data_IF_466086395495
#
_entry.id   IF_466086395495
#
_cell.length_a   1.000
_cell.length_b   1.000
_cell.length_c   1.000
_cell.angle_alpha   90.00
_cell.angle_beta   90.00
_cell.angle_gamma   90.00
#
_symmetry.space_group_name_H-M   'P 1'
#
loop_
_entity.id
_entity.type
_entity.pdbx_description
1 polymer ?
#
# COMPACT_ATOMS: atom_id res chain seq x y z
N UNK A 1 11.04 -17.10 -8.37
CA UNK A 1 9.67 -16.35 -8.90
C UNK A 1 9.60 -14.91 -8.69
N UNK A 2 9.60 -14.21 -9.68
CA UNK A 2 9.66 -13.17 -10.05
C UNK A 2 7.63 -12.18 -9.46
N UNK A 3 8.64 -10.98 -8.16
CA UNK A 3 7.39 -10.13 -7.59
C UNK A 3 7.31 -9.03 -8.44
N UNK A 4 6.64 -8.11 -7.75
CA UNK A 4 6.58 -6.96 -8.24
C UNK A 4 7.68 -5.52 -7.12
N UNK A 5 7.94 -6.57 -6.24
CA UNK A 5 9.09 -5.95 -5.34
C UNK A 5 10.11 -6.87 -5.64
N UNK A 6 10.26 -7.63 -6.84
CA UNK A 6 11.82 -8.18 -6.73
C UNK A 6 12.76 -6.93 -6.93
N UNK A 7 14.05 -7.15 -6.55
CA UNK A 7 15.35 -5.89 -6.85
C UNK A 7 15.03 -4.81 -6.54
N UNK A 8 13.85 -5.06 -5.08
CA UNK A 8 13.71 -3.30 -4.62
C UNK A 8 14.54 -3.79 -2.74
N UNK A 9 15.10 -2.86 -2.64
CA UNK A 9 15.26 -2.50 -1.47
C UNK A 9 14.67 -2.33 -0.73
N UNK A 10 14.23 -2.97 0.86
CA UNK A 10 13.50 -2.56 1.87
C UNK A 10 13.13 -1.26 1.98
N UNK A 11 14.55 -0.68 2.44
CA UNK A 11 14.04 1.18 2.78
C UNK A 11 13.86 1.97 1.40
N UNK A 12 13.65 1.02 -0.03
CA UNK A 12 13.14 1.88 -1.04
C UNK A 12 11.28 2.04 -1.10
N UNK A 13 11.11 0.61 -0.75
CA UNK A 13 10.11 0.07 -0.67
C UNK A 13 9.39 1.41 0.50
N UNK A 14 9.70 0.72 1.73
CA UNK A 14 9.44 1.63 3.01
C UNK A 14 9.21 2.97 2.74
N UNK A 15 10.06 3.86 1.53
CA UNK A 15 9.75 5.34 1.41
C UNK A 15 8.63 5.27 0.13
N UNK A 16 8.34 4.21 -0.15
CA UNK A 16 7.51 4.46 -1.53
C UNK A 16 6.20 4.37 -0.70
N UNK A 17 6.00 3.58 0.19
CA UNK A 17 4.83 3.53 1.55
C UNK A 17 4.60 5.11 1.71
N UNK A 18 5.71 5.80 2.43
CA UNK A 18 5.82 6.89 3.33
C UNK A 18 4.71 8.02 2.33
N UNK A 19 5.18 7.76 1.02
CA UNK A 19 4.61 9.07 0.04
C UNK A 19 3.20 8.75 -0.63
N UNK A 20 2.62 7.70 0.17
CA UNK A 20 0.99 7.57 0.26
C UNK A 20 0.66 8.69 0.27
N UNK A 21 -0.77 8.75 0.13
CA UNK A 21 -1.64 9.49 1.24
C UNK A 21 -1.84 9.39 2.23
N UNK A 22 -2.28 9.77 3.27
CA UNK A 22 -2.23 9.19 4.83
C UNK A 22 -3.30 8.48 5.06
N UNK A 23 -4.50 8.24 4.42
CA UNK A 23 -5.39 7.37 4.54
C UNK A 23 -5.20 6.15 3.79
N UNK A 24 -4.51 5.96 2.37
CA UNK A 24 -4.19 4.89 1.67
C UNK A 24 -3.14 4.63 2.73
N UNK A 25 -2.38 5.12 3.25
CA UNK A 25 -1.05 4.65 4.01
C UNK A 25 -1.35 4.10 5.13
N UNK A 26 -2.33 4.47 5.53
CA UNK A 26 -2.90 3.51 6.93
C UNK A 26 -3.41 2.56 6.47
N UNK A 27 -4.78 2.35 5.54
CA UNK A 27 -5.56 1.08 5.59
C UNK A 27 -4.10 0.14 4.75
N UNK A 28 -3.34 0.69 3.90
CA UNK A 28 -2.17 -0.74 3.49
C UNK A 28 -1.46 -1.19 4.50
N UNK A 29 -0.84 -0.04 5.51
CA UNK A 29 -0.44 -0.96 6.57
C UNK A 29 -1.13 -1.82 7.74
N UNK A 30 -2.54 -1.18 8.31
CA UNK A 30 -3.43 -2.24 8.94
C UNK A 30 -3.82 -3.37 8.32
N UNK A 31 -4.00 -3.31 6.86
CA UNK A 31 -4.18 -4.67 6.04
C UNK A 31 -3.32 -5.59 5.88
N UNK A 32 -2.33 -5.33 5.60
CA UNK A 32 -1.06 -5.79 5.01
C UNK A 32 -0.11 -6.21 6.15
N UNK A 33 0.43 -5.14 7.00
CA UNK A 33 1.28 -5.61 8.37
C UNK A 33 0.53 -5.88 9.67
N UNK A 34 -0.84 -5.78 9.77
CA UNK A 34 -1.23 -5.81 10.80
C UNK A 34 -2.15 -6.88 10.90
N UNK A 35 -2.33 -7.26 9.73
CA UNK A 35 -3.34 -8.30 9.52
C UNK A 35 -4.86 -8.26 9.42
N UNK A 36 -5.35 -6.93 9.79
CA UNK A 36 -6.55 -6.50 9.95
C UNK A 36 -7.49 -6.79 8.71
N UNK A 37 -8.70 -7.28 8.94
CA UNK A 37 -9.98 -7.11 8.00
C UNK A 37 -10.35 -5.63 7.64
N UNK A 38 -11.02 -5.57 6.64
CA UNK A 38 -11.99 -4.43 6.07
C UNK A 38 -12.68 -3.82 7.06
N UNK A 39 -13.65 -4.78 8.42
CA UNK A 39 -14.46 -4.87 9.00
C UNK A 39 -13.61 -3.94 10.08
N UNK A 40 -12.44 -4.44 10.43
CA UNK A 40 -11.28 -4.04 11.72
C UNK A 40 -11.02 -2.91 11.04
N UNK A 41 -10.55 -2.55 10.01
CA UNK A 41 -10.28 -1.26 9.82
C UNK A 41 -10.82 -0.47 10.04
N UNK A 42 -12.14 -0.53 9.52
CA UNK A 42 -13.46 0.54 9.18
C UNK A 42 -13.73 0.60 10.45
N UNK A 43 -13.71 0.11 11.78
CA UNK A 43 -13.79 0.31 12.73
C UNK A 43 -12.67 1.36 13.88
N UNK A 44 -11.57 0.56 13.48
CA UNK A 44 -10.45 1.74 13.70
C UNK A 44 -10.43 3.25 13.21
N UNK A 45 -10.50 3.34 11.94
CA UNK A 45 -10.65 4.47 11.16
C UNK A 45 -11.74 5.41 11.18
N UNK A 46 -13.12 4.80 12.22
CA UNK A 46 -14.65 5.05 11.75
C UNK A 46 -14.81 5.63 10.10
N UNK A 47 -14.67 4.87 8.87
CA UNK A 47 -15.21 4.49 7.58
C UNK A 47 -15.42 3.05 7.36
N UNK A 48 -16.97 2.90 6.70
CA UNK A 48 -17.10 1.58 6.36
C UNK A 48 -16.09 0.55 5.40
N UNK A 49 -16.55 -0.40 5.78
CA UNK A 49 -15.69 -1.54 5.36
C UNK A 49 -15.25 -1.54 3.61
N UNK A 50 -16.40 -0.98 2.84
CA UNK A 50 -16.54 -0.52 1.90
C UNK A 50 -15.00 0.28 1.63
N UNK A 51 -15.25 1.22 1.78
CA UNK A 51 -14.23 2.63 1.77
C UNK A 51 -12.97 2.02 2.30
N UNK A 52 -12.71 0.66 3.21
CA UNK A 52 -11.43 0.50 3.56
C UNK A 52 -10.99 -0.46 1.92
N UNK A 53 -11.52 -0.75 1.49
CA UNK A 53 -11.53 -2.01 0.58
C UNK A 53 -11.46 -0.93 -0.21
N UNK A 54 -11.41 -0.09 -1.15
CA UNK A 54 -11.71 1.05 -2.03
C UNK A 54 -10.08 1.92 -1.67
N UNK A 55 -10.20 1.77 -1.12
CA UNK A 55 -8.62 2.56 -0.37
C UNK A 55 -7.73 1.71 -0.28
N UNK A 56 -7.67 0.66 0.00
CA UNK A 56 -6.20 -0.54 -0.20
C UNK A 56 -6.40 -0.72 -1.52
N UNK A 57 -7.03 -0.81 -2.30
CA UNK A 57 -7.40 -1.19 -3.69
C UNK A 57 -6.32 0.54 -4.29
N UNK A 58 -6.98 1.29 -4.22
CA UNK A 58 -6.07 2.58 -4.85
C UNK A 58 -4.99 3.10 -4.25
N UNK A 59 -4.20 2.27 -2.87
CA UNK A 59 -3.13 2.33 -2.49
C UNK A 59 -2.06 1.29 -2.98
N UNK A 60 -2.36 0.11 -3.15
CA UNK A 60 -1.73 -1.20 -4.05
C UNK A 60 -1.79 -0.64 -5.85
N UNK A 61 -2.67 0.24 -6.38
CA UNK A 61 -2.29 0.77 -7.91
C UNK A 61 -1.71 2.07 -7.50
N UNK A 62 -1.26 3.23 -6.79
CA UNK A 62 -0.83 4.18 -6.23
C UNK A 62 1.08 3.20 -6.34
N UNK A 63 0.85 2.21 -5.44
CA UNK A 63 2.40 2.03 -4.94
C UNK A 63 3.05 1.06 -6.27
N UNK A 64 2.38 0.47 -7.10
CA UNK A 64 2.61 -0.38 -8.21
C UNK A 64 2.71 0.46 -9.15
N UNK A 65 2.75 1.86 -9.07
CA UNK A 65 3.15 2.59 -10.37
C UNK A 65 4.17 3.13 -10.11
N UNK A 66 4.46 3.33 -8.31
CA UNK A 66 5.85 3.97 -7.90
C UNK A 66 6.64 3.05 -8.26
N UNK A 67 6.42 1.64 -8.38
CA UNK A 67 7.43 0.68 -8.40
C UNK A 67 8.04 0.85 -9.64
N UNK A 68 6.89 0.74 -10.87
CA UNK A 68 7.27 0.25 -12.17
C UNK A 68 8.01 1.86 -12.80
N UNK A 69 7.80 3.07 -12.07
CA UNK A 69 8.71 4.34 -11.80
C UNK A 69 9.82 3.95 -11.59
N UNK A 70 9.87 3.44 -10.79
CA UNK A 70 11.63 3.06 -10.22
C UNK A 70 12.44 2.28 -10.87
N UNK A 71 11.77 1.19 -11.08
CA UNK A 71 12.27 0.40 -12.08
C UNK A 71 12.45 0.76 -13.49
N UNK A 72 12.07 1.46 -14.39
CA UNK A 72 12.37 2.15 -15.02
C UNK A 72 13.61 3.42 -15.37
N UNK A 73 13.98 3.82 -13.75
CA UNK A 73 14.74 4.99 -13.77
C UNK A 73 16.24 3.91 -13.77
N UNK A 74 16.18 2.44 -12.88
CA UNK A 74 17.43 1.54 -12.96
C UNK A 74 17.55 0.97 -14.44
N UNK A 75 16.66 0.50 -15.04
CA UNK A 75 16.92 0.39 -16.47
C UNK A 75 17.26 1.41 -17.50
#
# INVERSE_FOLDING_TARGET
MASDTEGLDGNVLMEMIRRLPEGYRQVLNLYVVEGLSHKEIGQMLHIKPDSSASQLHRAKTMLAKMINDYKRRLG
#
